data_IF_863881335172
#
_entry.id   IF_863881335172
#
_cell.length_a   1.000
_cell.length_b   1.000
_cell.length_c   1.000
_cell.angle_alpha   90.00
_cell.angle_beta   90.00
_cell.angle_gamma   90.00
#
_symmetry.space_group_name_H-M   'P 1'
#
loop_
_entity.id
_entity.type
_entity.pdbx_description
1 polymer ?
#
# COMPACT_ATOMS: atom_id res chain seq x y z
N UNK A 1 -3.85 -52.63 -21.89
CA UNK A 1 -4.22 -50.98 -21.84
C UNK A 1 -3.38 -50.21 -22.80
N UNK A 2 -4.72 -49.76 -23.45
CA UNK A 2 -4.43 -48.34 -24.38
C UNK A 2 -5.74 -48.03 -24.80
N UNK A 3 -6.46 -46.86 -25.26
CA UNK A 3 -7.22 -46.05 -25.60
C UNK A 3 -7.49 -45.72 -27.02
N UNK A 4 -8.77 -46.94 -27.52
CA UNK A 4 -9.00 -46.41 -28.77
C UNK A 4 -8.86 -45.07 -30.02
N UNK A 5 -8.23 -44.79 -30.83
CA UNK A 5 -8.51 -43.53 -31.43
C UNK A 5 -9.17 -44.24 -32.95
N UNK A 6 -10.37 -43.82 -33.26
CA UNK A 6 -10.93 -43.75 -34.95
C UNK A 6 -11.83 -42.94 -35.31
N UNK A 7 -11.80 -42.05 -36.33
CA UNK A 7 -10.94 -41.41 -37.74
C UNK A 7 -12.22 -40.88 -38.68
N UNK A 8 -12.27 -40.54 -39.60
CA UNK A 8 -12.68 -40.41 -40.88
C UNK A 8 -13.87 -39.03 -40.63
N UNK A 9 -14.05 -37.85 -41.15
CA UNK A 9 -13.53 -37.55 -43.14
C UNK A 9 -14.02 -36.54 -43.24
N UNK A 10 -13.14 -34.97 -43.92
CA UNK A 10 -12.75 -35.31 -45.06
C UNK A 10 -12.84 -34.56 -46.17
N UNK A 11 -12.77 -33.32 -46.82
CA UNK A 11 -12.74 -32.44 -47.78
C UNK A 11 -11.34 -31.34 -47.37
N UNK A 12 -10.25 -31.56 -47.82
CA UNK A 12 -9.83 -31.26 -49.47
C UNK A 12 -10.88 -30.55 -50.14
N UNK A 13 -9.85 -29.40 -50.87
CA UNK A 13 -8.58 -29.37 -51.44
C UNK A 13 -8.14 -28.19 -52.00
N UNK A 14 -6.61 -28.33 -51.75
CA UNK A 14 -5.81 -27.21 -52.70
C UNK A 14 -6.03 -25.83 -52.69
N UNK A 15 -5.22 -25.28 -53.72
CA UNK A 15 -3.41 -24.99 -54.12
C UNK A 15 -3.24 -23.22 -54.13
N UNK A 16 -2.21 -22.47 -53.72
CA UNK A 16 -0.72 -23.08 -53.79
C UNK A 16 -0.41 -21.69 -53.04
N UNK A 17 1.38 -22.01 -53.34
CA UNK A 17 2.13 -20.68 -52.58
C UNK A 17 2.86 -19.81 -53.89
N UNK A 18 3.10 -19.12 -53.25
CA UNK A 18 4.38 -18.27 -53.56
C UNK A 18 5.27 -17.49 -52.44
N UNK A 19 6.40 -17.79 -52.12
CA UNK A 19 7.26 -16.21 -51.24
C UNK A 19 8.26 -15.76 -52.70
N UNK A 20 8.44 -14.40 -52.81
CA UNK A 20 9.15 -13.56 -52.80
C UNK A 20 10.01 -12.65 -52.33
N UNK A 21 10.89 -12.52 -51.96
CA UNK A 21 12.04 -11.88 -51.24
C UNK A 21 12.50 -10.33 -51.36
N UNK A 22 12.38 -9.42 -51.12
CA UNK A 22 13.71 -8.39 -50.84
C UNK A 22 12.88 -7.62 -49.89
N UNK A 23 13.67 -6.66 -48.72
CA UNK A 23 14.94 -6.32 -48.98
C UNK A 23 15.53 -5.37 -48.45
N UNK A 24 15.48 -4.45 -47.81
CA UNK A 24 16.31 -3.32 -46.88
C UNK A 24 16.78 -1.69 -47.76
N UNK A 25 16.00 -0.75 -47.82
CA UNK A 25 16.09 0.37 -48.17
C UNK A 25 15.56 1.00 -47.34
N UNK A 26 16.33 2.43 -47.01
CA UNK A 26 16.25 3.41 -45.55
C UNK A 26 16.24 4.66 -46.72
N UNK A 27 15.20 5.47 -46.21
CA UNK A 27 15.28 6.88 -46.05
C UNK A 27 14.70 7.63 -45.04
N UNK A 28 14.98 8.77 -44.68
CA UNK A 28 14.25 9.29 -44.20
C UNK A 28 13.36 10.43 -44.88
N UNK A 29 12.77 11.11 -44.31
CA UNK A 29 11.91 12.65 -44.07
C UNK A 29 11.38 12.58 -43.10
N UNK A 30 11.62 13.81 -42.44
CA UNK A 30 10.84 14.08 -41.13
C UNK A 30 9.69 14.82 -42.00
N UNK A 31 8.42 14.71 -41.15
CA UNK A 31 6.97 15.87 -41.58
C UNK A 31 6.68 16.08 -40.14
N UNK A 32 6.37 17.78 -40.13
CA UNK A 32 5.66 18.01 -39.13
C UNK A 32 5.15 18.02 -38.44
N UNK A 33 4.71 17.99 -36.85
CA UNK A 33 3.68 17.50 -35.88
C UNK A 33 2.69 19.12 -36.25
N UNK A 34 1.76 19.06 -36.48
CA UNK A 34 0.76 20.29 -36.38
C UNK A 34 -0.23 19.87 -35.56
N UNK A 35 -0.43 21.23 -34.54
CA UNK A 35 -1.21 20.47 -33.22
C UNK A 35 -2.46 20.33 -33.08
N UNK A 36 -3.05 19.44 -33.37
CA UNK A 36 -4.55 18.67 -32.61
C UNK A 36 -4.91 18.99 -31.45
N UNK A 37 -6.09 20.14 -31.12
CA UNK A 37 -6.88 20.62 -29.92
C UNK A 37 -7.24 18.93 -29.60
N UNK A 38 -6.81 18.31 -28.38
CA UNK A 38 -8.06 17.32 -27.86
C UNK A 38 -9.07 18.34 -27.32
N UNK A 39 -10.33 17.83 -28.05
CA UNK A 39 -11.70 17.99 -27.39
C UNK A 39 -12.03 17.80 -25.63
N UNK A 40 -12.84 19.19 -25.00
CA UNK A 40 -13.26 18.76 -23.82
C UNK A 40 -13.73 17.36 -23.56
N UNK A 41 -13.51 16.67 -22.57
CA UNK A 41 -13.89 16.32 -21.50
C UNK A 41 -15.33 16.45 -21.35
N UNK A 42 -16.72 15.56 -22.00
CA UNK A 42 -17.92 16.11 -21.35
C UNK A 42 -18.13 15.07 -20.01
N UNK A 43 -17.84 16.38 -19.24
CA UNK A 43 -18.65 15.61 -17.51
C UNK A 43 -19.82 15.03 -17.69
N UNK A 44 -20.15 14.30 -18.35
CA UNK A 44 -21.06 13.51 -17.47
C UNK A 44 -20.77 13.41 -15.50
N UNK A 45 -22.32 13.94 -15.69
CA UNK A 45 -22.29 13.64 -13.62
C UNK A 45 -22.40 12.31 -13.73
N UNK A 46 -21.25 12.05 -12.78
CA UNK A 46 -20.87 10.48 -12.48
C UNK A 46 -21.83 9.86 -11.56
N UNK A 47 -22.24 8.79 -11.30
CA UNK A 47 -23.21 8.03 -10.23
C UNK A 47 -23.31 8.19 -9.15
N UNK A 48 -21.94 8.86 -8.29
CA UNK A 48 -21.48 9.11 -6.89
C UNK A 48 -21.47 10.52 -6.80
N UNK A 49 -21.90 11.75 -7.40
CA UNK A 49 -21.53 12.72 -7.26
C UNK A 49 -22.48 13.44 -6.16
N UNK A 50 -23.95 12.78 -6.02
CA UNK A 50 -24.78 12.49 -5.12
C UNK A 50 -24.28 12.25 -3.59
N UNK A 51 -23.59 11.20 -3.71
CA UNK A 51 -23.05 10.27 -1.87
C UNK A 51 -22.35 11.18 -1.21
N UNK A 52 -23.36 11.39 0.03
CA UNK A 52 -22.30 11.90 1.30
C UNK A 52 -21.36 10.92 1.71
N UNK A 53 -20.28 11.26 1.96
CA UNK A 53 -18.97 9.96 2.01
C UNK A 53 -18.44 11.48 2.94
N UNK A 54 -18.13 10.37 3.87
CA UNK A 54 -16.40 11.04 4.81
C UNK A 54 -15.54 10.13 5.15
N UNK A 55 -14.04 10.57 5.31
CA UNK A 55 -13.44 9.30 5.55
C UNK A 55 -12.38 10.16 7.28
N UNK A 56 -12.37 9.20 7.70
CA UNK A 56 -11.97 9.57 9.20
C UNK A 56 -10.68 9.11 9.78
N UNK A 57 -9.53 10.11 9.71
CA UNK A 57 -8.11 10.08 10.51
C UNK A 57 -8.05 10.17 11.65
N UNK A 58 -6.86 9.06 12.22
CA UNK A 58 -6.62 9.30 13.41
C UNK A 58 -5.57 10.03 13.86
N UNK A 59 -4.92 10.62 12.47
CA UNK A 59 -3.69 11.30 12.25
C UNK A 59 -3.85 12.22 11.51
N UNK A 60 -2.73 13.09 11.05
CA UNK A 60 -3.00 13.98 10.20
C UNK A 60 -2.68 13.33 8.70
N UNK A 61 -3.13 14.33 7.61
CA UNK A 61 -2.95 14.06 6.26
C UNK A 61 -1.91 14.13 5.95
N UNK A 62 -1.00 14.86 6.61
CA UNK A 62 0.66 15.25 5.65
C UNK A 62 1.81 13.94 6.98
N UNK A 63 0.90 13.24 7.36
CA UNK A 63 2.11 11.96 7.90
C UNK A 63 3.20 11.08 6.84
N UNK A 64 3.35 11.88 5.71
CA UNK A 64 4.45 11.02 4.87
C UNK A 64 3.66 9.32 4.08
N UNK A 65 2.76 8.81 5.13
CA UNK A 65 2.30 7.53 5.31
C UNK A 65 0.95 7.32 4.85
N UNK A 66 0.34 6.58 6.08
CA UNK A 66 -0.81 6.45 6.24
C UNK A 66 -1.89 7.17 6.14
N UNK A 67 -2.26 8.14 6.53
CA UNK A 67 -3.48 8.97 6.55
C UNK A 67 -2.96 9.64 5.26
N UNK A 68 -1.86 10.15 5.17
CA UNK A 68 -1.32 11.13 3.58
C UNK A 68 -1.90 10.24 2.66
N UNK A 69 -2.22 8.92 2.51
CA UNK A 69 -2.18 7.95 1.23
C UNK A 69 -3.64 7.89 1.72
N UNK A 70 -4.73 7.71 2.51
CA UNK A 70 -5.86 7.05 2.72
C UNK A 70 -6.73 8.58 1.84
N UNK A 71 -6.10 9.94 2.73
CA UNK A 71 -6.68 11.09 1.79
C UNK A 71 -6.03 11.46 0.43
N UNK A 72 -5.18 11.20 -0.14
CA UNK A 72 -4.99 10.95 -1.29
C UNK A 72 -5.49 10.04 -2.72
N UNK A 73 -5.98 8.44 -1.71
CA UNK A 73 -7.10 8.17 -2.30
C UNK A 73 -8.35 8.89 -2.55
N UNK A 74 -9.13 9.65 -1.06
CA UNK A 74 -10.32 9.94 -1.21
C UNK A 74 -9.93 11.65 -2.59
N UNK A 75 -8.41 12.00 -2.86
CA UNK A 75 -8.85 12.76 -3.74
C UNK A 75 -8.77 12.81 -5.14
N UNK A 76 -8.29 11.19 -5.51
CA UNK A 76 -8.64 10.47 -6.28
C UNK A 76 -9.64 9.92 -6.61
N UNK A 77 -10.62 9.82 -5.27
CA UNK A 77 -12.11 9.24 -5.78
C UNK A 77 -12.68 10.81 -6.34
N UNK A 78 -12.69 11.88 -6.17
CA UNK A 78 -12.96 13.06 -5.93
C UNK A 78 -13.04 13.71 -7.29
N UNK A 79 -11.38 13.14 -7.98
CA UNK A 79 -11.54 13.11 -9.48
C UNK A 79 -12.09 12.55 -10.41
N UNK A 80 -12.00 11.30 -10.27
CA UNK A 80 -12.61 9.77 -11.11
C UNK A 80 -13.98 9.92 -10.96
N UNK A 81 -14.74 9.87 -9.68
CA UNK A 81 -15.68 9.88 -9.31
C UNK A 81 -16.42 10.71 -8.96
N UNK A 82 -16.40 11.83 -9.23
CA UNK A 82 -17.02 13.19 -9.06
C UNK A 82 -17.77 13.30 -7.65
N UNK A 83 -16.70 12.56 -6.60
CA UNK A 83 -17.56 12.88 -5.38
C UNK A 83 -16.67 13.99 -4.71
N UNK A 84 -17.67 14.26 -3.51
CA UNK A 84 -17.23 15.23 -2.84
C UNK A 84 -16.67 14.74 -1.37
N UNK A 85 -15.46 13.25 -0.72
CA UNK A 85 -15.73 13.12 0.22
C UNK A 85 -14.70 13.94 1.32
N UNK A 86 -15.84 14.08 2.56
CA UNK A 86 -15.71 15.21 3.48
C UNK A 86 -14.24 14.30 3.86
N UNK A 87 -13.28 15.01 4.83
CA UNK A 87 -12.35 14.39 5.64
C UNK A 87 -12.12 14.71 6.89
N UNK A 88 -12.04 14.14 7.32
CA UNK A 88 -11.82 14.71 9.28
C UNK A 88 -10.44 14.18 9.70
N UNK A 89 -9.16 14.83 10.35
CA UNK A 89 -8.13 14.05 10.54
C UNK A 89 -8.08 14.47 12.08
N UNK A 90 -6.90 13.54 12.83
CA UNK A 90 -6.54 13.58 13.94
C UNK A 90 -7.42 13.39 15.13
N UNK A 91 -8.62 12.83 14.66
CA UNK A 91 -9.83 12.44 15.43
C UNK A 91 -9.16 11.33 16.87
N UNK A 92 -9.17 12.01 18.06
CA UNK A 92 -8.55 11.53 19.20
C UNK A 92 -9.58 10.15 19.52
N UNK A 93 -8.86 9.22 20.13
CA UNK A 93 -9.93 7.68 20.34
C UNK A 93 -11.33 8.13 21.20
N UNK A 94 -11.15 8.82 22.23
CA UNK A 94 -11.90 9.06 22.74
C UNK A 94 -13.42 9.82 22.11
N UNK A 95 -13.31 10.69 21.17
CA UNK A 95 -13.81 10.85 19.81
C UNK A 95 -14.59 9.60 18.94
N UNK A 96 -14.13 8.88 19.01
CA UNK A 96 -14.40 7.87 17.96
C UNK A 96 -15.92 7.17 17.50
N UNK A 97 -16.50 6.94 18.63
CA UNK A 97 -17.99 6.37 19.01
C UNK A 97 -19.03 7.80 18.33
N UNK A 98 -18.84 8.65 18.97
CA UNK A 98 -18.97 10.26 18.76
C UNK A 98 -18.76 10.61 17.47
N UNK A 99 -17.94 10.79 16.58
CA UNK A 99 -17.85 11.02 15.36
C UNK A 99 -18.31 9.80 14.42
N UNK A 100 -18.45 8.57 14.80
CA UNK A 100 -19.52 7.80 14.08
C UNK A 100 -20.89 8.36 13.85
N UNK A 101 -21.67 8.58 15.19
CA UNK A 101 -22.49 8.41 16.02
C UNK A 101 -22.84 10.01 14.91
N UNK A 102 -22.69 10.98 14.76
CA UNK A 102 -22.68 11.99 14.00
C UNK A 102 -22.63 11.67 12.74
N UNK A 103 -22.03 11.33 12.31
CA UNK A 103 -22.40 10.72 10.47
C UNK A 103 -23.11 9.84 10.03
N UNK A 104 -23.57 9.08 11.29
CA UNK A 104 -25.11 7.86 11.17
C UNK A 104 -26.70 8.98 11.38
N UNK A 105 -26.50 9.91 12.48
CA UNK A 105 -27.01 10.83 12.49
C UNK A 105 -27.71 11.80 11.14
N UNK A 106 -26.68 12.33 10.71
CA UNK A 106 -26.59 12.99 9.18
C UNK A 106 -26.84 12.43 8.12
N UNK A 107 -27.38 10.93 8.26
CA UNK A 107 -27.17 10.22 7.20
C UNK A 107 -26.36 10.15 5.76
N UNK A 108 -25.05 10.07 6.19
CA UNK A 108 -24.13 9.84 5.31
C UNK A 108 -24.79 8.15 4.61
N UNK A 109 -24.26 8.13 3.60
CA UNK A 109 -24.25 7.09 3.06
C UNK A 109 -22.98 5.80 2.70
N UNK A 110 -21.81 6.56 3.30
CA UNK A 110 -20.44 6.05 3.78
C UNK A 110 -19.68 6.54 4.49
N UNK A 111 -19.27 6.14 5.53
CA UNK A 111 -18.34 6.37 7.23
C UNK A 111 -17.35 5.45 6.43
N UNK A 112 -16.41 6.07 6.33
CA UNK A 112 -14.90 5.79 6.50
C UNK A 112 -13.91 5.88 7.63
N UNK A 113 -13.36 4.90 7.87
CA UNK A 113 -11.86 5.46 8.96
C UNK A 113 -11.03 4.53 8.26
N UNK A 114 -9.59 4.83 8.77
CA UNK A 114 -8.70 4.43 8.48
C UNK A 114 -7.89 3.81 9.72
N UNK A 115 -7.65 2.75 9.67
CA UNK A 115 -7.65 2.10 11.38
C UNK A 115 -7.27 1.14 11.79
N UNK A 116 -6.82 -0.44 12.39
CA UNK A 116 -7.93 -1.42 13.52
C UNK A 116 -8.38 -0.37 14.52
N UNK A 117 -7.99 0.34 15.09
CA UNK A 117 -8.28 1.20 16.19
C UNK A 117 -9.71 1.58 16.33
N UNK A 118 -10.72 1.84 15.29
CA UNK A 118 -11.79 2.14 14.93
C UNK A 118 -12.66 1.10 15.10
N UNK A 119 -12.11 -0.43 15.10
CA UNK A 119 -13.45 -1.22 14.94
C UNK A 119 -13.87 -1.66 16.01
N UNK A 120 -13.74 -1.01 16.96
CA UNK A 120 -14.55 -1.39 18.04
C UNK A 120 -15.62 -0.25 18.64
N UNK A 121 -15.03 1.23 18.21
CA UNK A 121 -16.37 2.01 17.90
C UNK A 121 -17.08 2.21 17.06
N UNK A 122 -16.71 1.66 15.82
CA UNK A 122 -17.56 1.18 14.91
C UNK A 122 -18.57 0.12 15.31
N UNK A 123 -18.93 -0.69 15.49
CA UNK A 123 -19.10 -2.04 15.94
C UNK A 123 -20.13 -1.60 17.37
N UNK A 124 -19.84 -1.02 17.66
CA UNK A 124 -20.96 -0.16 18.65
C UNK A 124 -22.16 1.04 18.46
N UNK A 125 -21.65 1.37 17.05
CA UNK A 125 -22.23 2.56 16.35
C UNK A 125 -23.20 1.85 15.53
N UNK A 126 -22.52 1.17 14.39
CA UNK A 126 -22.78 0.87 12.94
C UNK A 126 -24.32 0.00 13.25
N UNK A 127 -24.96 -0.74 13.79
CA UNK A 127 -25.93 -1.36 13.89
C UNK A 127 -26.87 -0.10 14.41
N UNK A 128 -26.81 0.83 15.13
CA UNK A 128 -27.86 1.84 15.42
C UNK A 128 -28.31 2.62 13.85
N UNK A 129 -27.80 2.29 12.37
CA UNK A 129 -27.80 3.32 11.76
C UNK A 129 -27.73 2.56 9.97
N UNK A 130 -28.57 0.62 10.01
CA UNK A 130 -28.53 0.51 8.84
C UNK A 130 -28.94 0.91 7.21
N UNK A 131 -28.52 2.00 7.44
CA UNK A 131 -28.89 2.61 5.67
C UNK A 131 -27.22 3.28 6.09
N UNK A 132 -26.54 3.49 6.20
CA UNK A 132 -25.20 4.08 6.37
C UNK A 132 -24.54 2.72 6.29
N UNK A 133 -23.50 2.90 5.50
CA UNK A 133 -22.82 1.72 5.43
C UNK A 133 -21.04 2.49 6.01
N UNK A 134 -20.93 1.27 6.82
CA UNK A 134 -19.23 1.96 7.72
C UNK A 134 -18.66 0.61 7.09
N UNK A 135 -17.03 1.56 6.74
CA UNK A 135 -16.31 0.52 6.60
C UNK A 135 -14.58 1.12 6.97
N UNK A 136 -14.05 0.20 7.64
CA UNK A 136 -12.89 0.19 8.36
C UNK A 136 -11.75 -0.13 7.54
N UNK A 137 -11.31 0.91 6.88
CA UNK A 137 -9.70 0.48 6.43
C UNK A 137 -8.62 -0.18 7.11
N UNK A 138 -8.15 -1.07 7.33
CA UNK A 138 -7.20 -1.75 7.83
C UNK A 138 -7.94 -2.53 9.35
N UNK A 139 -9.44 -2.25 8.98
CA UNK A 139 -10.54 -2.98 10.33
C UNK A 139 -10.55 -5.01 9.70
N UNK A 140 -10.73 -5.32 10.95
CA UNK A 140 -11.29 -6.81 10.48
C UNK A 140 -12.46 -7.31 11.34
N UNK A 141 -13.42 -6.01 11.94
CA UNK A 141 -14.37 -6.20 12.50
C UNK A 141 -15.94 -6.52 11.87
N UNK A 142 -16.96 -6.97 11.37
CA UNK A 142 -17.74 -6.92 10.58
C UNK A 142 -19.03 -7.25 11.60
N UNK A 143 -19.40 -6.99 12.72
CA UNK A 143 -20.57 -7.09 13.75
C UNK A 143 -21.78 -7.28 13.54
N UNK A 144 -22.09 -6.21 12.14
CA UNK A 144 -23.34 -6.25 11.11
C UNK A 144 -23.12 -6.07 9.96
N UNK A 145 -24.45 -6.15 9.19
CA UNK A 145 -24.26 -6.35 7.65
C UNK A 145 -24.08 -5.00 6.98
N UNK A 146 -23.75 -3.59 7.90
CA UNK A 146 -23.60 -2.95 7.69
C UNK A 146 -22.04 -2.31 7.60
N UNK A 147 -21.69 -2.89 8.42
CA UNK A 147 -20.10 -2.65 9.37
C UNK A 147 -19.37 -3.80 7.70
N UNK A 148 -18.19 -3.27 6.73
CA UNK A 148 -18.02 -4.13 6.01
C UNK A 148 -16.55 -3.20 5.87
N UNK A 149 -15.76 -4.13 6.63
CA UNK A 149 -14.22 -3.76 6.96
C UNK A 149 -13.50 -4.38 5.57
N UNK A 150 -12.23 -3.64 5.19
CA UNK A 150 -11.43 -3.82 4.09
C UNK A 150 -10.25 -4.08 4.70
N UNK A 151 -9.50 -5.20 4.62
CA UNK A 151 -8.39 -5.19 5.16
C UNK A 151 -7.07 -5.85 4.28
N UNK A 152 -6.13 -5.00 4.00
CA UNK A 152 -5.17 -5.13 3.30
C UNK A 152 -4.13 -6.14 3.77
N UNK A 153 -4.13 -7.26 3.38
CA UNK A 153 -2.87 -8.14 3.36
C UNK A 153 -1.47 -7.68 3.04
N UNK A 154 -1.44 -6.57 4.14
CA UNK A 154 0.28 -6.23 4.36
C UNK A 154 1.13 -7.54 4.37
N UNK A 155 0.84 -8.08 4.47
CA UNK A 155 2.16 -9.40 5.12
C UNK A 155 2.51 -10.18 2.97
N UNK A 156 1.72 -10.05 2.14
CA UNK A 156 1.98 -10.57 0.98
C UNK A 156 2.75 -9.62 0.23
N UNK A 157 2.59 -8.07 0.45
CA UNK A 157 3.81 -6.89 0.07
C UNK A 157 5.26 -6.72 1.22
N UNK A 158 4.99 -7.20 2.00
CA UNK A 158 5.72 -7.57 3.50
C UNK A 158 6.50 -8.56 2.65
N UNK A 159 6.33 -10.08 2.57
CA UNK A 159 7.16 -10.98 1.35
C UNK A 159 7.95 -10.35 0.51
N UNK A 160 7.10 -9.61 -0.41
CA UNK A 160 8.01 -8.94 -1.62
C UNK A 160 9.01 -7.94 -1.16
N UNK A 161 8.89 -7.26 0.05
CA UNK A 161 10.07 -6.62 0.54
C UNK A 161 10.80 -7.12 1.42
N UNK A 162 10.98 -8.36 1.97
CA UNK A 162 11.76 -9.07 2.06
C UNK A 162 12.81 -9.92 1.28
N UNK A 163 12.09 -10.48 0.05
CA UNK A 163 12.98 -10.74 -1.53
C UNK A 163 14.04 -9.39 -1.64
N UNK A 164 13.30 -8.44 -1.76
CA UNK A 164 14.07 -7.38 -2.01
C UNK A 164 14.94 -6.74 -1.39
N UNK A 165 15.34 -6.93 0.51
CA UNK A 165 15.84 -7.01 1.38
C UNK A 165 17.10 -8.47 1.11
N UNK A 166 16.40 -9.60 1.30
CA UNK A 166 17.27 -10.26 1.07
C UNK A 166 18.41 -10.31 -0.03
N UNK A 167 18.14 -9.79 -1.13
CA UNK A 167 18.75 -9.21 -2.26
C UNK A 167 19.82 -8.17 -2.25
N UNK A 168 19.08 -6.96 -1.20
CA UNK A 168 19.95 -5.61 -1.12
C UNK A 168 20.96 -6.00 -0.16
N UNK A 169 20.59 -7.16 0.94
CA UNK A 169 21.92 -6.36 2.53
C UNK A 169 23.28 -7.62 1.11
N UNK A 170 24.28 -7.13 1.97
CA UNK A 170 25.61 -7.30 2.16
C UNK A 170 26.04 -8.06 3.02
N UNK A 171 25.33 -7.90 4.29
CA UNK A 171 26.48 -8.40 5.14
C UNK A 171 25.34 -9.70 5.75
N UNK A 172 23.98 -9.61 5.53
CA UNK A 172 22.86 -10.36 5.85
C UNK A 172 22.02 -10.03 7.71
N UNK A 173 22.56 -9.02 8.02
CA UNK A 173 22.21 -8.48 9.34
C UNK A 173 20.94 -6.89 8.96
N UNK A 174 19.67 -7.46 9.65
CA UNK A 174 18.28 -6.98 8.96
C UNK A 174 18.40 -6.10 10.13
N UNK A 175 17.64 -4.56 10.16
CA UNK A 175 17.65 -3.83 11.05
C UNK A 175 15.69 -4.17 10.87
N UNK A 176 14.57 -4.09 11.71
CA UNK A 176 13.47 -4.03 11.61
C UNK A 176 13.07 -3.26 12.63
N UNK A 177 11.96 -2.59 12.16
CA UNK A 177 11.01 -1.32 12.86
C UNK A 177 9.77 -1.51 13.16
N UNK A 178 8.86 -1.70 14.00
CA UNK A 178 7.63 -1.09 13.83
C UNK A 178 7.17 0.21 15.15
N UNK A 179 5.61 0.73 14.29
CA UNK A 179 5.34 1.27 15.88
C UNK A 179 4.69 0.85 16.96
N UNK A 180 3.58 0.58 16.85
CA UNK A 180 3.14 -0.72 18.16
C UNK A 180 2.83 -1.84 17.62
N UNK A 181 3.41 -2.52 18.86
CA UNK A 181 3.14 -4.06 18.74
C UNK A 181 1.60 -4.46 18.77
N UNK A 182 1.37 -4.89 17.58
CA UNK A 182 -0.49 -5.35 17.26
C UNK A 182 0.00 -6.58 16.63
N UNK A 183 -1.09 -7.18 16.33
CA UNK A 183 -0.98 -8.91 15.97
C UNK A 183 -0.64 -8.79 14.41
N UNK A 184 -1.02 -7.92 13.15
CA UNK A 184 -0.94 -7.50 12.18
C UNK A 184 0.66 -6.75 12.28
N UNK A 185 0.92 -5.76 12.48
CA UNK A 185 2.69 -5.25 12.61
C UNK A 185 3.18 -6.80 12.71
N UNK A 186 2.86 -7.29 13.88
CA UNK A 186 4.10 -8.92 14.21
C UNK A 186 3.65 -9.31 13.33
N UNK A 187 2.78 -9.85 12.54
CA UNK A 187 2.85 -10.76 11.36
C UNK A 187 3.53 -10.28 9.74
N UNK A 188 3.60 -8.49 10.04
CA UNK A 188 4.37 -8.19 8.78
C UNK A 188 5.39 -8.19 9.14
N UNK A 189 6.06 -8.02 10.31
CA UNK A 189 7.58 -8.35 10.28
C UNK A 189 7.97 -9.26 10.52
N UNK A 190 7.38 -10.43 11.04
CA UNK A 190 7.41 -11.65 11.01
C UNK A 190 7.74 -12.29 9.46
N UNK A 191 6.95 -11.91 8.64
CA UNK A 191 6.77 -12.09 7.21
C UNK A 191 8.49 -11.59 6.19
N UNK A 192 8.30 -10.59 6.65
CA UNK A 192 9.56 -9.53 5.96
C UNK A 192 10.88 -10.29 6.75
N UNK A 193 10.55 -10.49 7.85
CA UNK A 193 12.18 -10.54 8.37
C UNK A 193 12.31 -12.61 7.93
N UNK A 194 11.57 -13.34 8.25
CA UNK A 194 11.76 -14.92 7.53
C UNK A 194 12.17 -14.92 6.12
N UNK A 195 11.40 -14.06 5.39
CA UNK A 195 11.51 -14.02 3.69
C UNK A 195 13.12 -13.80 3.50
N UNK A 196 13.43 -12.48 3.95
CA UNK A 196 14.57 -11.75 3.59
C UNK A 196 16.14 -12.32 4.68
N UNK A 197 16.16 -12.96 5.62
CA UNK A 197 16.82 -14.23 6.49
C UNK A 197 16.77 -15.06 5.25
N UNK A 198 15.71 -15.87 4.99
CA UNK A 198 15.90 -16.85 4.24
C UNK A 198 16.74 -16.65 2.38
N UNK A 199 16.10 -15.74 1.86
CA UNK A 199 16.58 -15.25 1.11
C UNK A 199 18.20 -14.73 1.01
N UNK A 200 18.64 -13.96 2.19
CA UNK A 200 20.21 -13.71 2.25
C UNK A 200 20.84 -15.16 2.73
N UNK A 201 20.40 -16.62 3.32
CA UNK A 201 21.08 -17.53 3.55
C UNK A 201 21.15 -18.26 2.14
N UNK A 202 20.17 -18.04 1.28
CA UNK A 202 20.15 -18.96 -0.11
C UNK A 202 21.41 -18.23 -0.73
N UNK A 203 21.46 -17.23 -1.00
CA UNK A 203 22.92 -16.19 -1.30
C UNK A 203 24.22 -16.66 -0.38
N UNK A 204 24.56 -17.55 0.32
CA UNK A 204 24.99 -17.43 0.97
C UNK A 204 25.79 -16.77 2.36
N UNK A 205 24.99 -16.03 2.89
CA UNK A 205 24.68 -15.33 3.98
C UNK A 205 24.71 -16.35 5.13
N UNK A 206 24.93 -17.37 5.31
CA UNK A 206 24.51 -18.08 6.41
C UNK A 206 24.85 -17.89 7.57
N UNK A 207 24.90 -16.41 8.26
CA UNK A 207 24.82 -15.57 9.93
C UNK A 207 23.70 -14.72 9.67
N UNK A 208 22.93 -14.68 8.79
CA UNK A 208 21.83 -13.81 8.21
C UNK A 208 20.98 -14.05 9.53
N UNK A 209 20.64 -12.84 9.99
CA UNK A 209 19.55 -12.41 11.17
C UNK A 209 18.85 -11.16 10.98
N UNK A 210 17.70 -11.15 11.17
CA UNK A 210 16.84 -9.75 11.54
C UNK A 210 17.03 -9.47 13.45
N UNK A 211 17.09 -8.18 13.12
CA UNK A 211 16.95 -7.35 14.82
C UNK A 211 16.07 -6.86 15.05
N UNK A 212 14.62 -6.97 15.93
CA UNK A 212 13.55 -6.11 15.47
C UNK A 212 13.20 -5.62 16.97
N UNK A 213 13.00 -4.50 16.54
CA UNK A 213 12.72 -3.04 17.84
C UNK A 213 11.04 -2.71 17.55
N UNK A 214 10.31 -2.26 18.46
CA UNK A 214 9.06 -1.08 18.60
C UNK A 214 9.69 0.06 19.45
N UNK A 215 8.89 0.85 18.03
CA UNK A 215 9.63 2.21 18.47
C UNK A 215 8.19 3.00 19.85
N UNK A 216 7.13 2.06 19.58
CA UNK A 216 6.26 3.03 20.47
C UNK A 216 5.77 4.19 20.44
N UNK A 217 5.92 4.20 19.16
CA UNK A 217 5.58 5.95 18.36
C UNK A 217 5.32 5.99 17.05
N UNK A 218 4.24 6.33 16.29
CA UNK A 218 3.93 6.70 14.82
C UNK A 218 4.81 7.87 14.22
N UNK A 219 4.70 8.88 15.35
CA UNK A 219 5.36 10.23 14.43
C UNK A 219 6.83 10.74 14.97
N UNK A 220 6.96 10.20 16.00
CA UNK A 220 8.59 10.53 16.56
C UNK A 220 9.55 10.24 16.04
N UNK A 221 10.23 11.32 15.00
CA UNK A 221 11.09 11.27 13.87
C UNK A 221 12.65 10.92 14.81
N UNK A 222 13.05 11.72 16.31
CA UNK A 222 14.06 11.68 16.92
C UNK A 222 14.14 10.38 17.30
N UNK A 223 12.95 9.48 18.15
CA UNK A 223 13.55 7.93 18.24
C UNK A 223 13.58 7.03 16.95
N UNK A 224 12.78 6.72 16.07
CA UNK A 224 12.85 6.46 14.68
C UNK A 224 14.82 6.47 14.39
N UNK A 225 15.21 7.89 14.54
CA UNK A 225 16.69 8.24 13.90
C UNK A 225 17.20 7.59 15.33
N UNK A 226 17.13 7.83 16.12
CA UNK A 226 17.97 6.92 17.45
C UNK A 226 18.64 5.45 17.03
N UNK A 227 16.96 4.71 16.76
CA UNK A 227 17.01 3.60 16.83
C UNK A 227 17.49 3.20 15.50
N UNK A 228 17.49 3.66 14.45
CA UNK A 228 18.09 3.13 12.99
C UNK A 228 19.51 3.44 13.39
N UNK A 229 19.90 4.27 13.55
CA UNK A 229 20.96 4.67 13.94
C UNK A 229 21.84 3.71 14.92
N UNK A 230 20.83 3.30 15.99
CA UNK A 230 22.12 2.50 17.04
C UNK A 230 22.02 1.17 16.32
N UNK A 231 20.79 0.22 15.66
CA UNK A 231 21.25 -0.97 14.88
C UNK A 231 21.73 -1.00 13.84
N UNK A 232 22.02 0.24 12.71
CA UNK A 232 23.09 0.16 11.66
C UNK A 232 24.96 0.31 12.51
N UNK A 233 24.70 0.77 13.82
CA UNK A 233 26.13 0.85 14.55
C UNK A 233 26.24 -0.36 15.37
N UNK A 234 25.28 -1.54 15.52
CA UNK A 234 25.34 -2.82 15.55
C UNK A 234 25.29 -3.69 14.37
N UNK A 235 25.98 -2.73 13.82
CA UNK A 235 26.38 -3.70 11.83
C UNK A 235 25.32 -4.45 10.96
N UNK A 236 24.08 -3.65 11.19
CA UNK A 236 22.99 -3.74 10.44
C UNK A 236 23.43 -2.89 9.20
N UNK A 237 23.15 -3.88 7.98
CA UNK A 237 23.15 -2.66 6.31
C UNK A 237 21.94 -2.48 6.03
N UNK A 238 20.79 -3.54 6.25
CA UNK A 238 19.25 -3.00 5.60
C UNK A 238 18.68 -2.70 6.24
N UNK A 239 17.53 -1.61 6.38
CA UNK A 239 17.05 -1.08 7.74
C UNK A 239 15.45 -1.18 6.70
N UNK A 240 14.72 -1.93 7.12
CA UNK A 240 12.91 -1.42 7.08
C UNK A 240 12.57 -0.91 8.61
N UNK A 241 11.36 0.11 8.21
CA UNK A 241 11.04 0.65 9.53
C UNK A 241 9.29 1.15 8.96
N UNK A 242 8.65 0.59 9.66
CA UNK A 242 6.67 0.73 9.20
C UNK A 242 6.14 1.55 10.66
N UNK A 243 6.70 2.77 10.66
CA UNK A 243 5.63 4.00 11.92
C UNK A 243 5.85 5.14 11.29
N UNK A 244 4.93 5.64 10.32
CA UNK A 244 4.21 6.43 9.77
C UNK A 244 5.48 7.63 9.62
N UNK A 245 5.90 8.88 10.58
CA UNK A 245 6.41 10.03 10.33
C UNK A 245 7.79 9.82 10.92
N UNK A 246 7.70 8.87 12.06
CA UNK A 246 8.91 8.29 13.17
C UNK A 246 9.61 7.24 11.69
N UNK A 247 9.41 7.13 10.46
CA UNK A 247 9.97 6.13 9.13
C UNK A 247 10.88 7.50 8.35
N UNK A 248 10.65 8.29 8.84
CA UNK A 248 11.90 9.15 7.96
C UNK A 248 12.94 9.52 9.08
N UNK A 249 13.13 9.60 10.34
CA UNK A 249 13.67 9.42 11.41
C UNK A 249 15.46 8.52 10.55
N UNK A 250 14.01 7.26 10.84
CA UNK A 250 14.81 5.87 10.07
C UNK A 250 15.68 6.50 8.61
N UNK A 251 15.00 7.10 7.85
CA UNK A 251 15.62 6.80 6.27
C UNK A 251 16.73 8.26 6.83
N UNK A 252 16.60 9.13 7.53
CA UNK A 252 17.85 10.15 7.89
C UNK A 252 19.31 9.42 8.32
N UNK A 253 18.75 8.27 9.38
CA UNK A 253 20.10 7.67 9.47
C UNK A 253 20.67 6.89 8.98
N UNK A 254 19.71 6.29 8.06
CA UNK A 254 20.33 5.29 7.18
C UNK A 254 21.20 5.69 6.12
N UNK A 255 20.71 7.54 5.29
CA UNK A 255 21.47 7.57 4.55
C UNK A 255 22.62 8.44 4.80
N UNK A 256 22.57 9.14 6.73
CA UNK A 256 23.99 9.21 7.10
C UNK A 256 25.49 7.97 7.23
N UNK A 257 24.43 7.33 7.68
CA UNK A 257 25.13 6.02 7.94
C UNK A 257 25.54 5.13 6.50
N UNK A 258 25.62 5.31 5.39
CA UNK A 258 25.18 4.87 4.02
C UNK A 258 24.66 3.47 4.06
N UNK A 259 23.98 2.75 4.91
CA UNK A 259 22.97 1.73 5.05
C UNK A 259 21.63 1.74 3.96
N UNK A 260 21.10 0.74 3.48
CA UNK A 260 20.17 0.51 2.40
C UNK A 260 18.88 0.63 3.21
N UNK A 261 17.65 1.06 2.43
CA UNK A 261 16.27 1.59 3.26
C UNK A 261 15.82 0.48 2.13
N UNK A 262 14.55 0.39 2.82
CA UNK A 262 13.08 -0.93 2.31
C UNK A 262 12.02 -0.06 2.17
N UNK A 263 11.62 0.67 1.16
CA UNK A 263 10.21 1.15 1.55
C UNK A 263 9.15 0.73 1.83
N UNK A 264 8.34 0.56 2.52
CA UNK A 264 7.06 0.14 2.37
C UNK A 264 5.77 1.23 2.75
N UNK A 265 4.47 0.66 2.53
CA UNK A 265 3.29 1.34 2.12
C UNK A 265 3.51 2.82 1.07
N UNK A 266 4.29 3.15 0.98
CA UNK A 266 4.79 4.30 0.08
C UNK A 266 5.78 4.77 -0.46
N UNK A 267 6.33 5.54 -1.40
CA UNK A 267 7.48 5.29 -2.31
C UNK A 267 8.49 6.22 -1.54
N UNK A 268 9.19 5.31 -1.26
CA UNK A 268 10.04 6.21 -0.57
C UNK A 268 11.62 7.13 -1.25
N UNK A 269 11.62 6.48 -2.44
CA UNK A 269 12.65 7.22 -3.41
C UNK A 269 13.20 8.40 -3.31
N UNK A 270 11.99 9.36 -3.20
CA UNK A 270 11.87 10.59 -3.52
C UNK A 270 12.16 11.80 -2.01
N UNK A 271 11.78 11.36 -0.50
CA UNK A 271 12.09 11.51 0.43
C UNK A 271 13.74 12.17 0.71
N UNK A 272 13.74 13.44 0.67
CA UNK A 272 14.55 14.30 0.82
C UNK A 272 15.02 14.24 2.29
N UNK A 273 16.42 13.75 2.44
CA UNK A 273 17.42 13.77 3.29
C UNK A 273 17.68 15.80 3.45
N UNK A 274 17.23 16.35 4.57
CA UNK A 274 17.78 17.64 5.06
C UNK A 274 18.38 17.55 5.59
#
# INVERSE_FOLDING_TARGET
>A
MKKNRLFFSATLALLASMMVACGGGAAKSESKVENGEQQNAEKTDSEYSGMKIVLILPGSIDDQSWNASNNAGAKQCDKELGTKIEVVESVPVEEFEQTFTEYGEKGYDLVMAAGSQFDEACAAVAPQYEKTVYTIINGTKSDSDNMVPVFPKEYEGSYIAGVIAGYTTENGNFATMGGESNLAMVHLLDTYEGIAVATAKERGLADARANRSFLNTWTDVSIGKAMASQMIDNGADTVFCYSNEATSGAIQATAEKKAKFVGFAANKNEEVIV
#
